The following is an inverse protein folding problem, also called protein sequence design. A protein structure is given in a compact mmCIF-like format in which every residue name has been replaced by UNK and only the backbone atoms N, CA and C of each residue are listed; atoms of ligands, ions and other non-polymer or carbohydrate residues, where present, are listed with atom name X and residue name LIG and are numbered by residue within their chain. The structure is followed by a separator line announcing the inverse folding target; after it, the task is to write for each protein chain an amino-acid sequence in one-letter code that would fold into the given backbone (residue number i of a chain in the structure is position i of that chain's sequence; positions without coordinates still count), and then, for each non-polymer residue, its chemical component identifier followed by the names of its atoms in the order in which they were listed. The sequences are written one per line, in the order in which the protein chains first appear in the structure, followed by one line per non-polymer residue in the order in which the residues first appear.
data_IF_568005542176
#
_entry.id   IF_568005542176
#
_cell.length_a   1.000
_cell.length_b   1.000
_cell.length_c   1.000
_cell.angle_alpha   90.00
_cell.angle_beta   90.00
_cell.angle_gamma   90.00
#
_symmetry.space_group_name_H-M   'P 1'
#
loop_
_entity.id
_entity.type
_entity.pdbx_description
1 polymer ?
#
# COMPACT_ATOMS: atom_id res chain seq x y z
N UNK A 1 -23.17 -1.45 8.12
CA UNK A 1 -22.05 -0.37 8.98
C UNK A 1 -21.69 0.51 7.94
N UNK A 2 -21.90 1.52 8.00
CA UNK A 2 -21.18 2.51 7.81
C UNK A 2 -19.89 2.99 8.79
N UNK A 3 -18.56 2.45 8.55
CA UNK A 3 -17.38 3.35 9.09
C UNK A 3 -17.48 4.32 9.02
N UNK A 4 -17.07 5.60 9.90
CA UNK A 4 -16.54 6.78 9.92
C UNK A 4 -15.02 6.90 9.84
N UNK A 5 -14.88 7.00 8.55
CA UNK A 5 -13.23 7.24 8.73
C UNK A 5 -12.67 8.24 8.58
N UNK A 6 -12.32 9.15 9.84
CA UNK A 6 -11.28 10.37 10.40
C UNK A 6 -10.10 10.32 9.44
N UNK A 7 -9.46 9.08 9.39
CA UNK A 7 -7.43 9.18 8.06
C UNK A 7 -7.85 8.62 7.54
N UNK A 8 -7.70 8.55 6.77
CA UNK A 8 -7.30 7.76 5.11
C UNK A 8 -5.59 7.91 4.77
N UNK A 9 -4.93 6.27 4.66
CA UNK A 9 -3.38 6.15 4.07
C UNK A 9 -3.94 5.73 2.98
N UNK A 10 -3.25 6.47 1.70
CA UNK A 10 -2.42 5.91 0.67
C UNK A 10 -1.29 5.33 0.71
N UNK A 11 -1.36 4.53 0.67
CA UNK A 11 0.64 3.77 0.58
C UNK A 11 1.06 3.21 -1.57
N UNK A 12 1.74 3.66 -1.85
CA UNK A 12 2.28 3.42 -2.78
C UNK A 12 3.47 2.67 -3.09
N UNK A 13 3.85 1.93 -3.90
CA UNK A 13 5.36 1.28 -4.31
C UNK A 13 6.33 2.34 -4.46
N UNK A 14 7.41 2.48 -4.60
CA UNK A 14 8.90 3.18 -4.85
C UNK A 14 9.23 2.53 -6.33
N UNK A 15 9.03 3.38 -7.17
CA UNK A 15 9.98 2.77 -8.90
C UNK A 15 11.31 3.41 -8.78
N UNK A 16 11.99 2.52 -8.41
CA UNK A 16 13.82 3.01 -8.87
C UNK A 16 14.26 1.98 -9.76
N UNK A 17 14.72 2.89 -10.91
CA UNK A 17 15.56 2.29 -12.19
C UNK A 17 17.00 0.98 -11.97
N UNK A 18 17.04 0.97 -10.35
CA UNK A 18 18.66 -0.25 -10.11
C UNK A 18 18.41 -1.10 -8.92
N UNK A 19 16.90 -1.97 -8.70
CA UNK A 19 16.69 -2.76 -7.78
C UNK A 19 16.33 -4.15 -8.54
N UNK A 20 16.50 -4.98 -7.44
CA UNK A 20 16.11 -6.25 -7.81
C UNK A 20 14.39 -6.30 -8.05
N UNK A 21 13.65 -5.76 -7.66
CA UNK A 21 12.27 -5.46 -7.94
C UNK A 21 12.43 -4.77 -9.84
N UNK A 22 13.00 -4.32 -10.33
CA UNK A 22 13.21 -3.59 -11.30
C UNK A 22 13.09 -4.61 -12.31
N UNK A 23 14.27 -5.55 -12.08
CA UNK A 23 14.56 -6.72 -13.29
C UNK A 23 13.82 -7.59 -13.24
N UNK A 24 12.73 -8.12 -12.25
CA UNK A 24 11.90 -8.91 -12.11
C UNK A 24 10.33 -8.33 -12.81
N UNK A 25 10.35 -6.42 -12.99
CA UNK A 25 9.45 -5.93 -13.40
C UNK A 25 9.45 -5.77 -15.07
N UNK A 26 10.33 -5.82 -15.30
CA UNK A 26 10.88 -6.27 -16.69
C UNK A 26 10.71 -7.29 -17.25
N UNK A 27 11.23 -8.57 -16.34
CA UNK A 27 10.32 -9.93 -16.78
C UNK A 27 9.21 -10.00 -16.93
N UNK A 28 8.27 -9.11 -16.37
CA UNK A 28 7.20 -9.10 -16.44
C UNK A 28 5.91 -7.81 -17.15
N UNK A 29 6.69 -7.04 -17.84
CA UNK A 29 6.69 -5.93 -18.69
C UNK A 29 6.81 -6.63 -20.10
N UNK A 30 5.55 -7.44 -20.89
CA UNK A 30 5.93 -7.71 -22.45
C UNK A 30 5.02 -6.20 -23.19
N UNK A 31 6.62 -4.95 -23.02
CA UNK A 31 6.03 -4.71 -24.48
C UNK A 31 7.09 -2.88 -24.47
N UNK A 32 7.23 -2.14 -25.06
CA UNK A 32 7.75 -0.47 -25.44
C UNK A 32 6.71 0.24 -24.72
N UNK A 33 7.15 0.13 -23.30
CA UNK A 33 6.11 1.52 -22.98
C UNK A 33 6.31 2.48 -23.82
N UNK A 34 5.15 3.38 -24.18
CA UNK A 34 5.37 4.60 -24.46
C UNK A 34 5.05 5.21 -22.78
N UNK A 35 6.24 6.15 -23.21
CA UNK A 35 6.64 7.26 -22.18
C UNK A 35 6.26 8.52 -21.89
N UNK A 36 5.24 9.01 -20.93
CA UNK A 36 4.57 9.98 -20.92
C UNK A 36 5.36 11.24 -20.23
N UNK A 37 5.65 11.94 -20.84
CA UNK A 37 7.00 12.67 -20.65
C UNK A 37 6.32 13.62 -19.16
N UNK A 38 5.27 14.28 -19.37
CA UNK A 38 4.31 14.62 -18.68
C UNK A 38 2.67 14.43 -18.21
N UNK A 39 2.30 13.95 -17.02
CA UNK A 39 0.57 13.92 -16.67
C UNK A 39 0.43 14.66 -16.38
N UNK A 40 -0.54 15.13 -17.25
CA UNK A 40 -1.42 16.66 -17.07
C UNK A 40 -2.76 16.87 -16.56
N UNK A 41 -3.57 17.03 -15.81
CA UNK A 41 -4.80 17.49 -15.64
C UNK A 41 -5.67 17.31 -17.15
N UNK A 42 -6.66 16.37 -17.21
CA UNK A 42 -7.40 16.18 -18.47
C UNK A 42 -7.16 15.96 -19.69
N UNK A 43 -5.62 15.08 -19.05
CA UNK A 43 -4.75 13.78 -19.90
C UNK A 43 -5.82 12.80 -20.63
N UNK A 44 -6.51 12.08 -21.70
CA UNK A 44 -7.02 10.92 -21.56
C UNK A 44 -6.74 10.04 -21.94
N UNK A 45 -6.22 8.91 -21.22
CA UNK A 45 -5.76 8.22 -21.26
C UNK A 45 -6.22 6.58 -21.62
N UNK A 46 -6.49 6.59 -23.01
CA UNK A 46 -6.86 5.24 -23.81
C UNK A 46 -5.93 4.07 -23.44
N UNK A 47 -4.89 3.72 -23.41
CA UNK A 47 -4.17 3.01 -23.12
C UNK A 47 -3.34 2.37 -21.77
N UNK A 48 -4.59 2.53 -20.82
CA UNK A 48 -3.95 2.10 -19.45
C UNK A 48 -2.79 0.77 -19.15
N UNK A 49 -3.30 -0.24 -20.01
CA UNK A 49 -1.93 -1.27 -19.56
C UNK A 49 -1.10 -0.49 -19.88
N UNK A 50 -0.68 0.06 -20.94
CA UNK A 50 0.65 0.22 -21.50
C UNK A 50 1.23 1.85 -20.61
N UNK A 51 0.20 2.86 -20.19
CA UNK A 51 0.67 3.48 -19.40
C UNK A 51 1.40 2.51 -17.69
N UNK A 52 0.60 1.96 -16.98
CA UNK A 52 0.86 0.62 -16.10
C UNK A 52 1.53 -0.04 -16.13
N UNK A 53 2.23 -0.09 -17.83
CA UNK A 53 3.48 -0.97 -18.17
C UNK A 53 4.56 -0.12 -17.71
N UNK A 54 5.01 0.90 -17.65
CA UNK A 54 6.77 1.43 -17.43
C UNK A 54 6.64 1.86 -15.83
N UNK A 55 7.13 1.52 -15.38
CA UNK A 55 7.88 1.97 -13.93
C UNK A 55 8.03 3.41 -13.89
N UNK A 56 8.56 4.40 -14.68
CA UNK A 56 8.17 5.67 -14.87
C UNK A 56 6.87 6.48 -14.83
N UNK A 57 6.28 5.59 -15.28
CA UNK A 57 5.12 6.13 -15.77
C UNK A 57 4.05 6.09 -14.77
N UNK A 58 4.35 4.54 -13.63
CA UNK A 58 3.41 4.64 -12.21
C UNK A 58 4.18 5.87 -11.43
N UNK A 59 5.62 6.18 -11.25
CA UNK A 59 6.10 7.02 -10.58
C UNK A 59 5.88 8.21 -10.90
N UNK A 60 5.52 9.13 -12.14
CA UNK A 60 5.04 10.19 -12.67
C UNK A 60 3.41 10.46 -12.26
N UNK A 61 2.70 9.07 -12.56
CA UNK A 61 1.27 8.98 -12.04
C UNK A 61 0.86 9.30 -10.52
N UNK A 62 1.75 8.62 -10.01
CA UNK A 62 2.27 8.99 -8.32
C UNK A 62 1.78 10.22 -7.90
N UNK A 63 3.40 10.72 -8.20
CA UNK A 63 3.11 12.68 -8.15
C UNK A 63 2.37 13.31 -8.72
N UNK A 64 1.94 12.75 -9.75
CA UNK A 64 0.70 13.59 -10.59
C UNK A 64 -0.58 13.40 -9.40
N UNK A 65 -0.77 12.58 -9.14
CA UNK A 65 -1.82 12.44 -8.12
C UNK A 65 -2.12 13.14 -6.85
N UNK A 66 -0.48 12.98 -5.78
CA UNK A 66 -0.42 13.51 -4.62
C UNK A 66 -0.25 14.96 -4.70
N UNK A 67 0.24 16.01 -5.88
CA UNK A 67 -0.02 17.18 -6.47
C UNK A 67 -0.99 17.94 -6.60
N UNK A 68 -2.04 16.95 -7.51
CA UNK A 68 -3.41 17.42 -7.37
C UNK A 68 -3.69 17.38 -6.25
N UNK A 69 -3.82 16.73 -5.15
CA UNK A 69 -4.60 16.27 -3.68
C UNK A 69 -4.17 17.16 -2.90
N UNK A 70 -2.57 18.37 -3.48
CA UNK A 70 -2.19 19.13 -2.45
C UNK A 70 -2.98 20.46 -2.93
N UNK A 71 -3.97 20.56 -3.92
CA UNK A 71 -4.30 21.58 -4.36
C UNK A 71 -5.95 21.84 -3.92
N UNK A 72 -6.38 23.35 -3.34
CA UNK A 72 -7.48 23.81 -2.47
C UNK A 72 -8.44 23.06 -3.41
N UNK A 73 -9.27 23.00 -4.55
CA UNK A 73 -10.49 22.48 -5.14
C UNK A 73 -10.33 21.04 -4.86
N UNK A 74 -9.31 20.16 -4.63
CA UNK A 74 -9.27 18.33 -4.50
C UNK A 74 -8.89 18.88 -2.87
N UNK A 75 -8.70 19.14 -2.04
CA UNK A 75 -8.51 18.84 -0.64
C UNK A 75 -9.92 19.32 -0.13
N UNK A 76 -10.91 20.16 -0.92
CA UNK A 76 -11.96 20.24 -0.39
C UNK A 76 -13.05 19.19 -0.05
N UNK A 77 -12.77 18.36 -1.13
CA UNK A 77 -13.18 16.86 -0.86
C UNK A 77 -13.04 15.93 0.47
N UNK A 78 -11.63 16.05 1.17
CA UNK A 78 -11.47 15.32 2.40
C UNK A 78 -12.31 15.69 3.37
N UNK A 79 -13.45 16.93 3.37
CA UNK A 79 -13.96 17.90 4.13
C UNK A 79 -13.74 17.73 5.37
N UNK A 80 -14.18 16.64 6.01
CA UNK A 80 -13.01 16.67 7.65
C UNK A 80 -11.97 15.39 8.06
N UNK A 81 -11.80 14.83 6.57
CA UNK A 81 -11.17 13.60 6.98
C UNK A 81 -9.19 14.02 6.73
N UNK A 82 -8.40 13.42 7.26
CA UNK A 82 -6.92 13.59 6.75
C UNK A 82 -6.80 12.40 5.65
N UNK A 83 -5.72 12.46 4.91
CA UNK A 83 -5.22 11.96 4.01
C UNK A 83 -4.00 12.42 4.57
N UNK A 84 -3.34 10.71 4.49
CA UNK A 84 -1.75 10.49 4.44
C UNK A 84 -1.89 9.79 2.85
N UNK A 85 -0.53 10.71 2.42
CA UNK A 85 -0.05 10.23 0.90
C UNK A 85 0.87 9.82 0.94
N UNK A 86 1.69 8.68 0.08
CA UNK A 86 3.39 8.19 0.19
C UNK A 86 3.28 8.54 -0.95
N UNK A 87 4.78 9.77 -1.37
CA UNK A 87 5.21 9.47 -2.89
C UNK A 87 7.13 9.81 -2.58
N UNK A 88 7.45 8.63 -3.92
CA UNK A 88 8.43 7.73 -3.12
C UNK A 88 9.01 7.77 -1.55
N UNK A 89 9.97 8.25 -1.13
CA UNK A 89 10.27 7.89 0.15
C UNK A 89 9.16 9.10 1.62
N UNK A 90 8.86 9.87 0.83
CA UNK A 90 7.88 11.06 1.72
C UNK A 90 6.45 10.67 1.80
N UNK A 91 5.99 10.94 2.73
CA UNK A 91 4.62 10.89 3.09
C UNK A 91 4.59 12.71 3.41
N UNK A 92 3.04 13.10 2.85
CA UNK A 92 2.25 13.88 3.24
C UNK A 92 0.62 13.85 3.77
N UNK A 93 0.70 14.65 5.16
CA UNK A 93 -0.48 14.99 5.19
C UNK A 93 -1.24 15.84 4.83
N UNK A 94 -2.58 15.53 4.53
CA UNK A 94 -3.44 16.24 3.80
C UNK A 94 -5.01 16.71 4.67
N UNK A 95 -5.52 17.80 4.40
CA UNK A 95 -6.58 18.35 4.96
C UNK A 95 -6.84 19.33 4.18
N UNK A 96 -8.30 19.15 5.01
CA UNK A 96 -9.17 20.42 3.75
C UNK A 96 -8.48 21.89 3.64
N UNK A 97 -8.63 22.50 4.93
CA UNK A 97 -6.97 23.62 5.19
C UNK A 97 -5.63 23.43 4.32
N UNK A 98 -4.47 22.77 4.77
CA UNK A 98 -3.12 22.69 4.16
C UNK A 98 -2.87 21.15 4.13
N UNK A 99 -1.28 21.22 3.66
CA UNK A 99 -0.78 20.37 3.64
C UNK A 99 0.51 20.48 4.46
N UNK A 100 0.91 19.12 4.56
CA UNK A 100 2.39 19.12 5.58
C UNK A 100 3.10 17.86 5.25
N UNK A 101 4.32 17.79 5.52
CA UNK A 101 5.16 16.55 5.27
C UNK A 101 4.98 15.75 6.70
N UNK A 102 4.97 14.41 6.65
CA UNK A 102 5.17 13.59 7.49
C UNK A 102 6.09 12.73 7.68
N UNK A 103 7.18 13.23 8.26
CA UNK A 103 8.40 13.19 8.53
C UNK A 103 8.67 11.43 9.48
N UNK A 104 7.43 11.24 10.31
CA UNK A 104 7.67 9.72 11.29
C UNK A 104 6.58 8.96 9.88
N UNK A 105 6.40 9.10 9.06
CA UNK A 105 6.00 8.21 7.74
C UNK A 105 6.99 7.99 6.80
N UNK A 106 7.94 8.82 6.76
CA UNK A 106 8.97 8.69 5.88
C UNK A 106 10.04 7.53 5.28
N UNK A 107 9.92 6.80 4.54
CA UNK A 107 10.31 4.77 4.44
C UNK A 107 11.52 4.79 3.22
N UNK A 108 12.46 4.28 3.49
CA UNK A 108 13.53 4.01 2.11
C UNK A 108 12.32 2.44 1.92
N UNK A 109 11.45 1.51 1.91
CA UNK A 109 11.28 0.69 1.74
C UNK A 109 10.30 0.99 0.21
N UNK A 110 10.63 0.32 -0.97
CA UNK A 110 10.00 0.05 -2.10
C UNK A 110 8.91 -0.36 -2.14
N UNK A 111 8.09 -1.25 -0.98
CA UNK A 111 6.97 -2.05 -1.18
C UNK A 111 5.85 -1.32 -0.84
N UNK A 112 4.81 -1.16 -0.91
CA UNK A 112 3.57 -0.46 -0.48
C UNK A 112 3.25 -1.48 1.00
N UNK A 113 3.12 -2.89 0.57
CA UNK A 113 2.71 -3.88 1.67
C UNK A 113 3.68 -3.25 2.98
N UNK A 114 4.93 -3.17 3.25
CA UNK A 114 5.58 -3.23 4.26
C UNK A 114 5.35 -1.74 5.07
N UNK A 115 4.92 -0.86 3.61
CA UNK A 115 4.89 0.45 4.40
C UNK A 115 3.47 0.03 5.24
N UNK A 116 2.99 -0.06 4.70
CA UNK A 116 0.96 0.10 5.36
C UNK A 116 1.40 -0.10 6.36
N UNK A 117 1.68 -1.62 7.04
CA UNK A 117 2.44 -1.36 8.32
C UNK A 117 2.86 -0.63 9.10
N UNK A 118 3.56 0.15 9.03
CA UNK A 118 4.66 1.65 9.41
C UNK A 118 3.48 2.76 9.46
N UNK A 119 2.24 2.59 8.26
CA UNK A 119 1.02 3.57 8.39
C UNK A 119 -0.05 3.39 9.40
N UNK A 120 -0.42 1.52 9.62
CA UNK A 120 -0.84 1.26 10.53
C UNK A 120 -0.55 1.63 11.61
N UNK A 121 0.84 1.04 12.24
CA UNK A 121 0.91 1.41 13.11
C UNK A 121 1.12 2.91 13.55
N UNK A 122 1.55 3.99 12.99
CA UNK A 122 1.43 4.98 13.73
C UNK A 122 -0.11 5.95 13.48
N UNK A 123 -1.60 4.91 13.12
CA UNK A 123 -2.37 5.00 13.20
C UNK A 123 -2.61 4.89 14.60
N UNK A 124 -2.21 3.55 15.08
CA UNK A 124 -2.66 2.97 16.33
C UNK A 124 -2.21 3.92 17.48
N UNK A 125 -0.74 3.98 17.07
CA UNK A 125 0.11 5.31 18.46
C UNK A 125 -0.75 6.49 17.68
N UNK A 126 -1.25 7.33 16.79
CA UNK A 126 -2.22 8.77 17.20
C UNK A 126 -3.48 8.36 17.67
N UNK A 127 -3.99 6.82 18.73
CA UNK A 127 -5.18 6.64 19.37
C UNK A 127 -6.12 5.94 18.68
N UNK A 128 -6.29 5.52 17.23
CA UNK A 128 -6.80 5.43 16.48
C UNK A 128 -7.29 3.37 17.24
N UNK A 129 -8.47 3.09 17.74
CA UNK A 129 -8.66 1.54 18.22
C UNK A 129 -8.39 0.90 16.95
N UNK A 130 -8.80 0.84 15.66
CA UNK A 130 -8.92 -0.14 14.57
C UNK A 130 -8.66 0.30 13.54
N UNK A 131 -7.77 -0.03 12.57
CA UNK A 131 -7.12 0.07 11.74
C UNK A 131 -7.57 -1.21 10.16
N UNK A 132 -8.35 -0.90 9.33
CA UNK A 132 -8.45 -1.18 7.84
C UNK A 132 -7.63 -1.27 6.92
N UNK A 133 -6.98 -2.45 6.73
CA UNK A 133 -5.70 -2.55 5.52
C UNK A 133 -6.77 -3.26 4.27
N UNK A 134 -7.04 -1.88 3.56
CA UNK A 134 -7.55 -2.52 2.08
C UNK A 134 -6.70 -2.79 1.12
N UNK A 135 -6.12 -4.03 0.97
CA UNK A 135 -5.50 -5.03 -0.30
C UNK A 135 -5.82 -6.37 0.07
N UNK A 136 -6.46 -6.77 -1.54
CA UNK A 136 -6.39 -8.03 -1.80
C UNK A 136 -4.87 -8.75 -1.73
N UNK A 137 -3.94 -8.33 -1.65
CA UNK A 137 -2.68 -9.27 -1.70
C UNK A 137 -2.86 -10.29 -0.43
N UNK A 138 -1.97 -11.33 -0.89
CA UNK A 138 -1.95 -12.74 0.24
C UNK A 138 -0.73 -12.19 1.33
N UNK A 139 0.57 -11.50 0.43
CA UNK A 139 1.40 -10.84 0.92
C UNK A 139 1.15 -10.04 2.03
N UNK A 140 0.59 -9.04 2.07
CA UNK A 140 -0.23 -7.85 3.10
C UNK A 140 -1.04 -8.91 4.28
N UNK A 141 -1.55 -9.73 3.88
CA UNK A 141 -2.56 -10.74 5.19
C UNK A 141 -1.22 -11.37 5.66
N UNK A 142 -0.24 -12.09 5.46
CA UNK A 142 0.89 -12.35 6.20
C UNK A 142 1.96 -11.39 6.68
N UNK A 143 2.25 -10.60 6.18
CA UNK A 143 3.07 -9.36 7.05
C UNK A 143 2.16 -8.79 8.17
N UNK A 144 0.33 -8.78 7.88
CA UNK A 144 -0.15 -8.27 8.95
C UNK A 144 -0.44 -9.29 10.45
N UNK A 145 -0.49 -10.57 9.64
CA UNK A 145 -0.40 -11.99 10.72
C UNK A 145 0.94 -11.72 11.65
N UNK A 146 1.87 -11.84 10.94
CA UNK A 146 2.92 -11.89 11.43
C UNK A 146 3.50 -10.44 12.90
N UNK A 147 3.48 -9.35 11.73
CA UNK A 147 3.04 -8.16 12.97
C UNK A 147 1.72 -7.45 13.73
N UNK A 148 0.91 -8.24 13.39
CA UNK A 148 -0.15 -7.76 14.52
C UNK A 148 0.07 -7.30 16.17
N UNK A 149 1.02 -7.79 16.33
CA UNK A 149 1.32 -8.07 17.87
C UNK A 149 2.18 -7.07 18.21
N UNK A 150 2.64 -5.91 17.10
CA UNK A 150 3.34 -5.01 17.25
C UNK A 150 2.53 -3.58 17.18
N UNK A 151 1.31 -3.61 16.54
CA UNK A 151 0.24 -2.87 15.83
C UNK A 151 -0.79 -2.89 17.35
N UNK A 152 -1.00 -1.50 17.96
CA UNK A 152 -1.37 -1.57 19.50
C UNK A 152 -2.85 -0.97 18.94
N UNK A 153 -3.89 -1.91 17.69
CA UNK A 153 -4.81 -1.20 17.44
C UNK A 153 -5.48 -3.17 17.13
N UNK A 154 -6.99 -3.37 16.80
CA UNK A 154 -7.64 -4.20 16.10
C UNK A 154 -7.35 -3.88 14.73
N UNK A 155 -6.96 -4.61 14.26
CA UNK A 155 -6.14 -5.21 12.45
C UNK A 155 -7.44 -5.70 11.80
N UNK A 156 -8.08 -5.17 10.58
CA UNK A 156 -8.80 -6.19 9.65
C UNK A 156 -8.31 -5.74 8.01
N UNK A 157 -8.05 -7.00 8.01
CA UNK A 157 -8.56 -6.50 5.90
C UNK A 157 -9.40 -6.90 5.65
N UNK A 158 -9.70 -6.05 4.61
CA UNK A 158 -10.44 -5.96 3.85
C UNK A 158 -10.68 -6.64 2.30
N UNK A 159 -11.16 -7.42 2.09
CA UNK A 159 -10.80 -8.35 0.58
C UNK A 159 -12.13 -8.40 -0.02
N UNK A 160 -11.71 -8.42 -1.26
CA UNK A 160 -12.93 -8.87 -2.36
C UNK A 160 -13.51 -7.24 -2.76
N UNK A 161 -14.52 -7.81 -3.81
CA UNK A 161 -15.02 -6.65 -4.59
C UNK A 161 -16.63 -6.77 -4.49
N UNK A 162 -16.37 -5.39 -4.91
CA UNK A 162 -18.91 -5.08 -4.88
C UNK A 162 -19.18 -5.85 -3.56
N UNK A 163 -19.99 -6.68 -4.42
CA UNK A 163 -20.96 -7.77 -3.78
C UNK A 163 -20.34 -9.30 -2.64
N UNK A 164 -19.24 -8.78 -2.59
CA UNK A 164 -18.19 -9.50 -1.92
C UNK A 164 -17.14 -9.39 -1.19
N UNK A 165 -17.16 -8.18 -0.81
CA UNK A 165 -16.39 -7.50 0.22
C UNK A 165 -16.62 -8.16 1.84
N UNK A 166 -15.73 -8.55 2.43
CA UNK A 166 -15.43 -9.92 3.65
C UNK A 166 -14.50 -8.82 4.20
N UNK A 167 -14.49 -8.52 5.89
CA UNK A 167 -13.32 -7.81 6.46
C UNK A 167 -12.70 -9.33 7.39
N UNK A 168 -11.45 -9.59 6.70
CA UNK A 168 -11.07 -10.55 8.06
C UNK A 168 -10.63 -9.60 9.03
N UNK A 169 -10.71 -10.22 10.69
CA UNK A 169 -10.15 -10.14 11.87
C UNK A 169 -8.83 -10.19 12.01
N UNK A 170 -7.88 -9.80 11.40
CA UNK A 170 -6.38 -10.21 11.85
C UNK A 170 -6.11 -10.50 12.98
N UNK A 171 -6.57 -9.74 13.87
CA UNK A 171 -6.11 -9.73 15.39
C UNK A 171 -6.94 -10.73 15.97
N UNK A 172 -8.23 -11.11 16.06
CA UNK A 172 -8.78 -12.72 15.89
C UNK A 172 -8.17 -13.85 15.49
N UNK A 173 -7.81 -14.08 13.96
CA UNK A 173 -7.23 -14.62 13.52
C UNK A 173 -5.67 -14.82 14.30
N UNK A 174 -5.20 -13.58 14.43
CA UNK A 174 -3.80 -13.87 14.74
C UNK A 174 -3.83 -14.87 16.68
N UNK A 175 -4.62 -14.46 17.43
CA UNK A 175 -5.22 -15.01 18.47
C UNK A 175 -5.28 -16.62 18.78
N UNK A 176 -6.10 -16.45 17.09
CA UNK A 176 -6.56 -18.39 17.15
C UNK A 176 -5.43 -18.66 16.69
N UNK A 177 -4.49 -18.40 15.92
CA UNK A 177 -3.06 -19.07 15.33
C UNK A 177 -2.16 -19.10 16.53
N UNK A 178 -1.70 -18.30 17.03
CA UNK A 178 -0.82 -18.32 18.21
C UNK A 178 0.35 -17.56 17.85
N UNK A 179 1.24 -16.97 18.32
CA UNK A 179 1.99 -16.04 18.39
C UNK A 179 3.14 -16.64 17.26
N UNK A 180 3.63 -18.34 17.87
CA UNK A 180 4.61 -19.06 17.18
C UNK A 180 4.27 -19.58 15.72
N UNK A 181 3.03 -19.77 15.28
CA UNK A 181 2.78 -19.82 13.94
C UNK A 181 2.72 -18.25 13.32
N UNK A 182 2.08 -17.38 14.02
CA UNK A 182 2.03 -16.24 13.40
C UNK A 182 3.80 -15.26 12.92
N UNK A 183 4.50 -15.83 13.65
CA UNK A 183 6.02 -15.57 13.74
C UNK A 183 7.05 -16.57 12.63
N UNK A 184 6.44 -17.67 12.09
CA UNK A 184 6.83 -18.46 11.24
C UNK A 184 5.95 -18.16 9.96
N UNK A 185 4.97 -18.04 9.99
CA UNK A 185 4.53 -17.16 8.58
C UNK A 185 5.33 -16.52 7.56
N UNK A 186 5.98 -15.39 7.91
CA UNK A 186 6.96 -14.47 7.30
C UNK A 186 7.96 -15.67 6.59
N UNK A 187 8.58 -16.01 7.44
CA UNK A 187 9.79 -17.23 7.07
C UNK A 187 9.10 -18.27 5.80
N UNK A 188 7.87 -18.88 6.51
CA UNK A 188 7.33 -19.47 5.39
C UNK A 188 7.10 -19.33 4.37
N UNK A 189 6.50 -17.85 4.47
CA UNK A 189 5.97 -17.10 3.03
C UNK A 189 7.21 -17.33 2.15
N UNK A 190 8.23 -16.86 2.65
CA UNK A 190 9.28 -16.62 1.94
C UNK A 190 9.92 -18.14 1.29
N UNK A 191 9.86 -19.01 2.30
CA UNK A 191 10.43 -20.45 1.30
C UNK A 191 9.74 -21.35 0.37
N UNK A 192 8.36 -21.01 0.62
CA UNK A 192 6.86 -21.43 -0.24
C UNK A 192 6.60 -20.49 -1.61
N UNK A 193 7.41 -19.83 -1.87
CA UNK A 193 7.63 -18.06 -2.80
C UNK A 193 6.89 -17.02 -2.55
N UNK A 194 7.65 -16.06 -2.54
CA UNK A 194 7.29 -14.53 -2.54
C UNK A 194 7.74 -13.91 -3.60
N UNK A 195 7.34 -12.78 -3.54
CA UNK A 195 7.65 -11.49 -5.07
C UNK A 195 9.34 -11.47 -5.02
N UNK A 196 9.99 -11.92 -3.74
CA UNK A 196 11.47 -12.26 -4.10
C UNK A 196 12.18 -13.49 -4.26
N UNK A 197 11.50 -14.41 -4.22
CA UNK A 197 12.37 -15.74 -4.16
C UNK A 197 11.40 -16.52 -4.91
N UNK A 198 12.12 -17.67 -5.61
CA UNK A 198 11.58 -18.81 -5.59
C UNK A 198 10.68 -19.78 -4.85
N UNK A 199 9.57 -20.55 -5.15
CA UNK A 199 9.23 -21.70 -4.24
C UNK A 199 10.07 -23.05 -4.42
N UNK A 200 10.38 -23.88 -3.67
CA UNK A 200 11.28 -25.13 -3.28
C UNK A 200 9.97 -25.64 -4.92
N UNK A 201 10.96 -26.47 -5.85
CA UNK A 201 10.79 -27.36 -7.05
C UNK A 201 9.86 -28.23 -6.63
N UNK A 202 8.34 -28.63 -6.79
CA UNK A 202 7.50 -29.24 -6.78
C UNK A 202 6.64 -29.28 -5.33
N UNK A 203 7.20 -28.06 -4.31
CA UNK A 203 6.36 -27.35 -3.31
C UNK A 203 5.97 -26.07 -3.47
N UNK A 204 5.09 -25.36 -3.95
CA UNK A 204 4.41 -24.68 -4.57
C UNK A 204 3.38 -24.33 -4.16
N UNK A 205 2.34 -22.96 -4.20
CA UNK A 205 1.06 -23.44 -4.03
C UNK A 205 0.12 -24.04 -4.10
#
# INVERSE_FOLDING_TARGET
MRVLEQRIDVVFDVYKETSIKDAERANRSAGTGIHFKNIQPGHNIQQWRKLLGSSSNKASLIKFLVEEWKKPQHREKLEGKELYVTCEQLCFKITKEQWEEAPELKSSQEEADTRLLLHALHAAESGYKSVIITAEDTDVMVLCLGMCHKIPSHLFQKCGTKNRTRFLDITTLSRTLGGSVCDSLIGMHAFTGCDTVSAFAGRGR
#
